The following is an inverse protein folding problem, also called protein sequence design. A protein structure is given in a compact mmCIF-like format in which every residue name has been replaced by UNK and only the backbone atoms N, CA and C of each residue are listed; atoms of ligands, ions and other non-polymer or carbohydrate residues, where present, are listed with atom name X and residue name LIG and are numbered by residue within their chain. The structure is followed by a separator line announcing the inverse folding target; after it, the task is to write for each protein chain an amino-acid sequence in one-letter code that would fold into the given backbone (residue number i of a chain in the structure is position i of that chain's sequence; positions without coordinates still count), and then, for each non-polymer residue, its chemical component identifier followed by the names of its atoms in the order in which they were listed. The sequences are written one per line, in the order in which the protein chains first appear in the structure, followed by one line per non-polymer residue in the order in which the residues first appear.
data_IF_205874237497
#
_entry.id   IF_205874237497
#
_cell.length_a   1.000
_cell.length_b   1.000
_cell.length_c   1.000
_cell.angle_alpha   90.00
_cell.angle_beta   90.00
_cell.angle_gamma   90.00
#
_symmetry.space_group_name_H-M   'P 1'
#
loop_
_entity.id
_entity.type
_entity.pdbx_description
1 polymer ?
#
# COMPACT_ATOMS: atom_id res chain seq x y z
N UNK A 1 14.02 15.89 -15.36
CA UNK A 1 12.35 15.90 -15.08
C UNK A 1 12.26 17.28 -14.68
N UNK A 2 10.91 17.89 -15.05
CA UNK A 2 10.16 19.36 -15.52
C UNK A 2 9.91 18.84 -13.69
N UNK A 3 9.91 20.02 -12.58
CA UNK A 3 9.91 19.75 -10.93
C UNK A 3 8.44 18.94 -11.10
N UNK A 4 7.24 19.58 -11.60
CA UNK A 4 5.95 19.07 -11.59
C UNK A 4 5.85 17.87 -11.67
N UNK A 5 6.58 17.29 -11.96
CA UNK A 5 6.50 16.12 -13.18
C UNK A 5 6.91 14.83 -12.12
N UNK A 6 8.29 15.35 -11.62
CA UNK A 6 9.01 14.43 -10.37
C UNK A 6 8.14 14.74 -9.21
N UNK A 7 7.78 15.71 -8.61
CA UNK A 7 6.88 15.66 -7.38
C UNK A 7 5.21 14.78 -7.98
N UNK A 8 5.06 14.99 -8.87
CA UNK A 8 3.46 14.04 -9.06
C UNK A 8 4.17 12.21 -9.24
N UNK A 9 5.33 12.09 -9.59
CA UNK A 9 5.82 10.64 -9.49
C UNK A 9 6.29 10.49 -8.42
N UNK A 10 6.90 11.12 -7.89
CA UNK A 10 7.23 10.96 -6.37
C UNK A 10 6.20 10.41 -5.26
N UNK A 11 4.65 11.46 -5.51
CA UNK A 11 3.39 11.10 -4.92
C UNK A 11 2.99 9.70 -5.01
N UNK A 12 2.86 9.50 -6.61
CA UNK A 12 1.85 8.25 -7.27
C UNK A 12 2.68 6.77 -6.16
N UNK A 13 4.52 6.80 -6.58
CA UNK A 13 5.21 5.88 -5.75
C UNK A 13 4.59 5.54 -4.49
N UNK A 14 4.54 6.54 -3.73
CA UNK A 14 4.15 6.87 -2.41
C UNK A 14 3.23 6.13 -1.94
N UNK A 15 2.22 6.38 -2.91
CA UNK A 15 0.59 6.10 -2.66
C UNK A 15 0.11 4.82 -3.28
N UNK A 16 0.78 4.49 -4.09
CA UNK A 16 0.44 3.39 -4.48
C UNK A 16 0.13 1.99 -3.79
N UNK A 17 1.50 1.97 -2.57
CA UNK A 17 1.00 0.24 -1.59
C UNK A 17 -0.59 0.79 -0.79
N UNK A 18 -0.62 2.03 -0.45
CA UNK A 18 -1.78 2.42 0.39
C UNK A 18 -3.24 2.31 -0.78
N UNK A 19 -2.82 2.28 -1.67
CA UNK A 19 -4.05 2.03 -2.96
C UNK A 19 -4.51 0.69 -3.16
N UNK A 20 -3.32 -0.48 -3.73
CA UNK A 20 -3.24 -1.23 -3.66
C UNK A 20 -3.55 -2.37 -2.46
N UNK A 21 -3.21 -2.05 -1.05
CA UNK A 21 -3.52 -2.34 0.27
C UNK A 21 -5.06 -2.68 0.23
N UNK A 22 -5.86 -1.30 -0.04
CA UNK A 22 -6.77 -1.34 0.03
C UNK A 22 -8.17 -1.99 -1.29
N UNK A 23 -7.41 -1.89 -1.95
CA UNK A 23 -8.11 -2.93 -3.51
C UNK A 23 -8.07 -4.10 -3.00
N UNK A 24 -7.06 -4.61 -2.27
CA UNK A 24 -6.82 -6.14 -2.35
C UNK A 24 -7.67 -6.27 -0.57
N UNK A 25 -7.84 -5.64 -0.08
CA UNK A 25 -8.51 -5.96 1.27
C UNK A 25 -9.97 -5.62 0.82
N UNK A 26 -10.28 -5.04 0.07
CA UNK A 26 -11.79 -4.81 -0.28
C UNK A 26 -12.15 -6.15 -1.15
N UNK A 27 -11.18 -6.67 -2.36
CA UNK A 27 -11.83 -7.80 -2.91
C UNK A 27 -11.68 -8.83 -2.21
N UNK A 28 -10.71 -9.42 -0.95
CA UNK A 28 -10.75 -9.91 -0.30
C UNK A 28 -11.91 -10.32 0.76
N UNK A 29 -12.37 -8.96 0.67
CA UNK A 29 -13.48 -8.77 1.96
C UNK A 29 -14.48 -9.85 1.47
N UNK A 30 -15.05 -9.34 -0.34
CA UNK A 30 -16.13 -10.03 -0.68
C UNK A 30 -16.00 -11.45 -1.36
N UNK A 31 -14.90 -11.52 -0.99
CA UNK A 31 -14.33 -13.08 -1.87
C UNK A 31 -14.49 -14.05 -0.40
N UNK A 32 -13.64 -13.93 0.56
CA UNK A 32 -13.57 -14.47 1.30
C UNK A 32 -13.93 -14.35 2.51
N UNK A 33 -14.73 -15.40 3.21
CA UNK A 33 -15.47 -14.93 4.53
C UNK A 33 -14.44 -15.31 5.99
N UNK A 34 -13.15 -15.61 5.65
CA UNK A 34 -12.39 -16.43 6.76
C UNK A 34 -10.93 -15.16 7.06
N UNK A 35 -10.61 -15.36 8.14
CA UNK A 35 -9.22 -15.12 8.38
C UNK A 35 -8.05 -14.94 7.89
N UNK A 36 -7.84 -15.73 6.84
CA UNK A 36 -6.85 -16.38 5.82
C UNK A 36 -6.67 -14.80 5.12
N UNK A 37 -7.56 -14.03 4.91
CA UNK A 37 -7.44 -12.49 3.89
C UNK A 37 -6.67 -11.40 4.83
N UNK A 38 -6.78 -11.78 5.90
CA UNK A 38 -5.81 -10.78 6.76
C UNK A 38 -4.14 -11.07 6.47
N UNK A 39 -3.67 -12.12 6.52
CA UNK A 39 -2.14 -12.66 6.08
C UNK A 39 -2.02 -11.96 4.47
N UNK A 40 -3.00 -12.41 4.06
CA UNK A 40 -2.66 -11.89 2.70
C UNK A 40 -2.77 -10.72 2.42
N UNK A 41 -3.36 -10.17 2.77
CA UNK A 41 -2.78 -8.18 2.76
C UNK A 41 -2.22 -7.69 3.26
N UNK A 42 -2.07 -8.18 4.76
CA UNK A 42 -0.37 -7.91 5.14
C UNK A 42 0.61 -8.39 4.46
N UNK A 43 1.07 -9.32 3.92
CA UNK A 43 1.55 -9.75 3.02
C UNK A 43 1.80 -9.34 1.47
N UNK A 44 0.52 -8.90 1.26
CA UNK A 44 0.77 -7.76 -0.08
C UNK A 44 1.20 -6.09 0.46
N UNK A 45 0.80 -6.07 1.54
CA UNK A 45 1.01 -4.20 1.87
C UNK A 45 2.54 -4.40 2.16
N UNK A 46 3.20 -5.35 3.27
CA UNK A 46 4.62 -5.38 3.21
C UNK A 46 5.96 -5.59 1.90
N UNK A 47 4.95 -6.50 0.70
CA UNK A 47 5.63 -6.41 -0.17
C UNK A 47 5.88 -5.34 -1.06
N UNK A 48 4.41 -4.86 -1.85
CA UNK A 48 4.39 -3.17 -1.93
C UNK A 48 4.79 -2.50 -0.99
N UNK A 49 4.98 -2.28 0.07
CA UNK A 49 5.14 -0.92 0.37
C UNK A 49 7.14 -0.71 0.70
N UNK A 50 7.69 -2.28 0.70
CA UNK A 50 9.02 -2.35 0.51
C UNK A 50 9.64 -2.07 -0.64
N UNK A 51 8.89 -2.35 -1.80
CA UNK A 51 9.23 -2.24 -3.33
C UNK A 51 8.78 -0.10 -3.42
N UNK A 52 7.89 -0.21 -3.20
CA UNK A 52 7.54 1.37 -3.27
C UNK A 52 9.03 2.37 -2.85
N UNK A 53 9.42 1.70 -1.44
CA UNK A 53 10.50 2.50 -0.77
C UNK A 53 12.09 2.39 -1.90
N UNK A 54 12.02 1.35 -1.64
CA UNK A 54 13.26 1.02 -2.89
C UNK A 54 12.84 1.83 -4.50
N UNK A 55 11.64 1.81 -5.17
CA UNK A 55 11.67 2.35 -6.45
C UNK A 55 11.60 3.54 -5.85
N UNK A 56 10.73 4.47 -5.10
CA UNK A 56 10.77 6.05 -4.54
C UNK A 56 12.46 6.49 -4.65
N UNK A 57 13.05 5.69 -3.71
CA UNK A 57 14.41 6.16 -3.59
C UNK A 57 15.61 6.02 -4.70
N UNK A 58 15.36 5.16 -5.53
CA UNK A 58 16.10 4.65 -6.78
C UNK A 58 15.61 5.99 -8.26
N UNK A 59 13.95 6.08 -8.17
CA UNK A 59 13.58 7.29 -8.46
C UNK A 59 14.10 8.56 -8.47
N UNK A 60 13.82 8.53 -6.97
CA UNK A 60 14.24 10.27 -6.54
C UNK A 60 15.73 10.52 -6.83
N UNK A 61 16.63 9.64 -6.59
CA UNK A 61 17.84 10.00 -6.73
C UNK A 61 18.42 10.03 -8.40
N UNK A 62 17.63 8.94 -9.08
CA UNK A 62 17.92 9.36 -10.70
C UNK A 62 17.49 10.36 -11.64
N UNK A 63 16.32 10.98 -10.76
CA UNK A 63 15.57 12.36 -11.69
C UNK A 63 15.33 13.14 -10.79
N UNK A 64 16.83 13.70 -9.54
CA UNK A 64 16.32 14.69 -8.63
C UNK A 64 16.37 16.19 -10.52
N UNK A 65 15.69 16.94 -9.99
CA UNK A 65 15.68 17.83 -10.73
C UNK A 65 16.44 18.80 -10.68
N UNK A 66 17.00 19.41 -9.20
CA UNK A 66 18.51 20.18 -8.84
C UNK A 66 19.26 19.65 -7.95
N UNK A 67 20.62 19.64 -8.10
CA UNK A 67 21.96 19.30 -7.60
C UNK A 67 21.90 19.31 -6.02
N UNK A 68 21.17 20.37 -5.19
CA UNK A 68 20.84 20.10 -3.75
C UNK A 68 19.95 18.89 -3.30
N UNK A 69 19.22 18.94 -3.98
CA UNK A 69 17.96 17.54 -4.02
C UNK A 69 18.59 16.31 -4.12
N UNK A 70 19.50 16.06 -5.31
CA UNK A 70 20.17 15.22 -5.47
C UNK A 70 21.55 14.74 -4.41
N UNK A 71 21.94 15.96 -4.09
CA UNK A 71 22.91 15.51 -2.70
C UNK A 71 22.32 15.45 -1.20
N UNK A 72 21.01 15.39 -1.51
CA UNK A 72 20.07 15.69 0.06
C UNK A 72 20.11 13.58 0.10
N UNK A 73 19.32 13.48 -1.06
CA UNK A 73 18.71 12.01 -1.81
C UNK A 73 20.05 11.45 -1.22
N UNK A 74 21.31 11.42 -1.94
CA UNK A 74 22.79 10.53 -1.83
C UNK A 74 23.22 11.01 -0.78
N UNK A 75 23.18 11.90 -0.06
CA UNK A 75 23.55 11.76 1.68
C UNK A 75 23.03 10.83 2.13
N UNK A 76 21.73 10.01 2.32
CA UNK A 76 20.89 9.46 2.55
C UNK A 76 21.08 7.81 2.34
N UNK A 77 22.15 7.59 1.34
CA UNK A 77 22.31 6.77 0.61
C UNK A 77 21.95 5.18 1.07
N UNK A 78 21.74 4.64 0.94
CA UNK A 78 21.43 2.81 1.63
C UNK A 78 20.57 2.52 2.55
N UNK A 79 20.37 3.80 3.46
CA UNK A 79 20.00 3.60 4.97
C UNK A 79 18.38 3.67 4.84
N UNK A 80 17.17 4.36 3.76
CA UNK A 80 15.97 3.77 3.67
C UNK A 80 15.83 2.59 3.19
N UNK A 81 16.53 2.56 2.27
CA UNK A 81 16.36 0.57 1.65
C UNK A 81 16.55 -0.14 2.90
N UNK A 82 17.72 -0.23 3.02
CA UNK A 82 18.22 -1.42 4.33
C UNK A 82 16.87 -1.39 5.37
N UNK A 83 16.64 -0.67 6.03
CA UNK A 83 15.59 -0.18 7.03
C UNK A 83 14.24 -0.22 6.74
N UNK A 84 13.99 0.19 5.42
CA UNK A 84 13.10 -0.53 4.91
C UNK A 84 11.65 -1.50 5.29
N UNK A 85 12.77 -3.07 5.17
CA UNK A 85 12.06 -4.11 5.56
C UNK A 85 11.63 -4.22 7.24
N UNK A 86 12.32 -3.74 7.72
CA UNK A 86 11.88 -3.36 9.37
C UNK A 86 11.20 -2.63 9.66
N UNK A 87 10.94 -1.52 9.29
CA UNK A 87 9.68 -0.50 9.59
C UNK A 87 8.91 -0.97 9.32
N UNK A 88 8.42 -1.18 7.55
CA UNK A 88 7.40 -1.59 7.41
C UNK A 88 6.57 -2.00 7.41
N UNK A 89 6.60 -3.16 8.57
CA UNK A 89 5.28 -3.52 8.91
C UNK A 89 4.71 -2.94 10.14
N UNK A 90 5.30 -1.92 10.65
CA UNK A 90 4.51 -1.17 11.73
C UNK A 90 3.67 -0.24 10.99
N UNK A 91 4.22 0.37 9.72
CA UNK A 91 3.41 0.89 8.49
C UNK A 91 2.09 0.07 8.03
N UNK A 92 2.68 -1.12 7.45
CA UNK A 92 1.27 -1.76 7.18
C UNK A 92 0.07 -2.28 8.12
N UNK A 93 0.64 -2.37 9.74
CA UNK A 93 -0.48 -2.84 10.81
C UNK A 93 -0.90 -1.56 11.32
N UNK A 94 -0.56 -0.18 10.83
CA UNK A 94 -1.33 1.01 10.99
C UNK A 94 -2.21 1.34 10.09
N UNK A 95 -1.99 1.09 9.06
CA UNK A 95 -2.44 1.36 7.85
C UNK A 95 -3.79 0.11 7.53
N UNK A 96 -3.54 -0.62 8.31
CA UNK A 96 -4.25 -2.40 8.16
C UNK A 96 -5.32 -1.76 9.13
N UNK A 97 -5.17 -1.51 10.30
CA UNK A 97 -5.63 -0.95 11.31
C UNK A 97 -6.88 0.06 10.83
N UNK A 98 -6.68 1.02 10.14
CA UNK A 98 -7.53 2.09 9.46
C UNK A 98 -8.31 1.02 8.42
N UNK A 99 -7.92 0.36 7.72
CA UNK A 99 -9.20 0.02 7.19
C UNK A 99 -10.46 -0.87 7.72
N UNK A 100 -9.95 -1.25 9.16
CA UNK A 100 -11.26 -1.42 9.18
C UNK A 100 -12.31 -0.59 9.64
N UNK A 101 -12.43 0.74 10.27
CA UNK A 101 -13.64 2.08 10.30
C UNK A 101 -13.97 1.93 8.71
N UNK A 102 -13.15 1.78 7.72
CA UNK A 102 -13.34 2.08 6.01
C UNK A 102 -14.12 0.47 5.68
N UNK A 103 -13.79 -0.20 6.09
CA UNK A 103 -14.78 -1.46 5.82
C UNK A 103 -15.74 -1.79 6.48
N UNK A 104 -16.17 -1.11 7.48
CA UNK A 104 -17.29 -1.00 8.49
C UNK A 104 -18.23 0.31 7.55
N UNK A 105 -17.80 1.43 6.85
CA UNK A 105 -18.63 1.89 6.18
C UNK A 105 -18.47 1.79 4.73
N UNK A 106 -18.08 0.88 4.13
CA UNK A 106 -18.35 0.48 2.75
C UNK A 106 -19.39 -0.72 2.67
N UNK A 107 -19.38 -1.78 4.00
CA UNK A 107 -20.45 -2.77 4.27
C UNK A 107 -21.71 -2.24 4.27
N UNK A 108 -21.59 -0.96 5.27
CA UNK A 108 -22.82 -0.29 5.52
C UNK A 108 -23.68 0.22 3.96
N UNK A 109 -22.57 0.62 3.07
CA UNK A 109 -23.18 0.89 1.88
C UNK A 109 -23.42 -0.28 0.98
N UNK A 110 -22.42 -1.42 0.34
CA UNK A 110 -22.42 -2.31 -0.31
C UNK A 110 -22.24 -3.61 0.61
N UNK A 111 -23.45 -4.19 1.19
CA UNK A 111 -23.56 -4.62 2.73
C UNK A 111 -23.50 -6.26 1.34
N UNK A 112 -22.73 -7.22 1.85
CA UNK A 112 -22.03 -8.19 1.53
C UNK A 112 -23.63 -8.95 0.83
N UNK A 113 -23.83 -9.64 0.53
CA UNK A 113 -25.08 -10.87 0.09
C UNK A 113 -24.55 -11.93 0.99
N UNK A 114 -24.65 -12.06 1.63
CA UNK A 114 -24.83 -13.53 2.66
C UNK A 114 -25.67 -14.41 1.30
N UNK A 115 -25.10 -15.73 1.45
CA UNK A 115 -25.00 -16.82 0.69
C UNK A 115 -25.88 -17.13 2.17
N UNK A 116 -27.12 -17.20 1.67
CA UNK A 116 -28.46 -17.30 2.80
C UNK A 116 -28.04 -18.97 3.22
N UNK A 117 -28.02 -19.73 4.28
CA UNK A 117 -27.67 -20.75 4.25
C UNK A 117 -29.00 -21.69 4.64
N UNK A 118 -29.39 -21.61 3.23
CA UNK A 118 -30.55 -23.06 2.83
C UNK A 118 -31.37 -22.50 1.78
N UNK A 119 -30.93 -21.75 0.70
CA UNK A 119 -31.54 -21.80 -0.53
C UNK A 119 -30.68 -22.97 -1.57
N UNK A 120 -31.57 -24.44 -1.56
CA UNK A 120 -31.14 -25.09 -3.10
C UNK A 120 -31.32 -24.49 -4.52
N UNK A 121 -30.23 -24.50 -5.06
CA UNK A 121 -30.44 -23.69 -6.47
C UNK A 121 -31.30 -24.67 -7.48
N UNK A 122 -32.21 -23.98 -8.19
CA UNK A 122 -32.51 -24.79 -9.26
C UNK A 122 -31.76 -25.68 -10.40
#
# INVERSE_FOLDING_TARGET
MKEPFYSIACWAIRLSPVLIMGAVWLLCHYRFPHFQKVWIVLGIGYLTGVLSVWIYWDFAASYAPTEEIADEILSKDGAPQVFAPFVMPIFVGIYFAFMWPITWLVTRICPRKELAPGNPQP
#
